data_IF_211193528941
#
_entry.id   IF_211193528941
#
_cell.length_a   1.000
_cell.length_b   1.000
_cell.length_c   1.000
_cell.angle_alpha   90.00
_cell.angle_beta   90.00
_cell.angle_gamma   90.00
#
_symmetry.space_group_name_H-M   'P 1'
#
loop_
_entity.id
_entity.type
_entity.pdbx_description
1 polymer ?
#
# COMPACT_ATOMS: atom_id res chain seq x y z
N UNK A 1 19.18 -8.69 -16.51
CA UNK A 1 18.05 -8.83 -15.41
C UNK A 1 18.79 -8.19 -14.53
N UNK A 2 19.18 -7.05 -14.23
CA UNK A 2 19.84 -6.31 -12.65
C UNK A 2 19.19 -6.56 -11.71
N UNK A 3 19.15 -6.65 -10.47
CA UNK A 3 18.84 -7.04 -9.44
C UNK A 3 18.41 -5.69 -9.02
N UNK A 4 16.73 -5.40 -9.03
CA UNK A 4 15.97 -4.45 -8.08
C UNK A 4 15.95 -4.70 -6.41
N UNK A 5 16.65 -5.15 -6.47
CA UNK A 5 17.27 -5.51 -4.73
C UNK A 5 18.09 -3.78 -3.96
N UNK A 6 17.44 -3.29 -4.93
CA UNK A 6 17.82 -1.79 -4.22
C UNK A 6 16.77 -1.63 -3.03
N UNK A 7 17.06 -1.84 -1.74
CA UNK A 7 15.90 -1.24 -0.62
C UNK A 7 14.95 -0.02 -1.17
N UNK A 8 13.76 -0.53 -1.43
CA UNK A 8 12.62 0.45 -1.41
C UNK A 8 12.55 1.31 -0.39
N UNK A 9 12.81 2.54 -0.24
CA UNK A 9 12.91 3.45 0.98
C UNK A 9 11.70 3.20 0.91
N UNK A 10 11.34 3.06 2.21
CA UNK A 10 9.37 3.05 2.92
C UNK A 10 8.87 4.43 2.34
N UNK A 11 9.69 5.51 2.25
CA UNK A 11 9.08 7.01 1.94
C UNK A 11 9.10 6.81 0.28
N UNK A 12 9.47 6.26 -0.56
CA UNK A 12 9.43 6.00 -1.96
C UNK A 12 8.11 5.20 -2.34
N UNK A 13 7.54 3.51 -1.16
CA UNK A 13 7.03 3.36 -1.24
C UNK A 13 5.61 3.69 -0.72
N UNK A 14 5.57 4.46 -0.12
CA UNK A 14 4.59 5.72 0.38
C UNK A 14 4.17 6.37 -0.96
N UNK A 15 5.35 6.83 -0.76
CA UNK A 15 4.98 8.41 -2.17
C UNK A 15 3.94 7.38 -3.30
N UNK A 16 4.58 5.91 -3.95
CA UNK A 16 3.82 5.20 -5.12
C UNK A 16 2.53 4.81 -4.67
N UNK A 17 2.09 4.45 -3.30
CA UNK A 17 0.49 4.89 -2.74
C UNK A 17 -0.37 5.59 -3.22
N UNK A 18 0.47 7.13 -2.66
CA UNK A 18 -0.26 8.19 -2.79
C UNK A 18 -0.20 8.34 -4.05
N UNK A 19 0.67 8.38 -4.98
CA UNK A 19 0.04 8.40 -6.86
C UNK A 19 -0.68 7.80 -7.26
N UNK A 20 -0.97 6.78 -6.39
CA UNK A 20 -2.15 5.64 -7.43
C UNK A 20 -2.98 5.97 -6.59
N UNK A 21 -3.18 6.56 -5.32
CA UNK A 21 -4.94 6.70 -4.85
C UNK A 21 -5.31 8.52 -5.53
N UNK A 22 -4.59 9.08 -5.98
CA UNK A 22 -4.56 10.35 -7.13
C UNK A 22 -5.09 10.12 -8.25
N UNK A 23 -4.71 9.14 -8.99
CA UNK A 23 -4.73 8.58 -9.89
C UNK A 23 -5.97 7.90 -9.93
N UNK A 24 -6.26 7.03 -9.47
CA UNK A 24 -7.45 6.17 -9.00
C UNK A 24 -8.43 7.11 -8.57
N UNK A 25 -8.99 8.23 -8.61
CA UNK A 25 -9.47 9.09 -7.88
C UNK A 25 -9.54 10.33 -9.23
N UNK A 26 -9.05 10.55 -9.97
CA UNK A 26 -8.69 10.90 -11.44
C UNK A 26 -9.64 10.32 -12.05
N UNK A 27 -9.72 9.09 -12.13
CA UNK A 27 -10.11 7.98 -13.05
C UNK A 27 -11.79 7.74 -12.86
N UNK A 28 -12.00 7.44 -11.23
CA UNK A 28 -13.50 7.63 -11.03
C UNK A 28 -14.02 9.13 -11.28
N UNK A 29 -13.39 9.93 -11.32
CA UNK A 29 -13.90 11.35 -11.47
C UNK A 29 -14.25 11.69 -13.04
N UNK A 30 -13.68 10.70 -13.81
CA UNK A 30 -13.59 11.03 -15.12
C UNK A 30 -14.92 10.24 -15.27
N UNK A 31 -15.05 8.78 -14.51
CA UNK A 31 -16.27 8.10 -15.57
C UNK A 31 -17.61 8.51 -14.54
N UNK A 32 -17.52 9.26 -13.55
CA UNK A 32 -19.06 9.86 -13.03
C UNK A 32 -19.48 10.76 -13.81
N UNK A 33 -18.31 11.90 -14.10
CA UNK A 33 -18.62 12.94 -15.45
C UNK A 33 -19.22 12.19 -16.51
N UNK A 34 -18.95 10.95 -16.90
CA UNK A 34 -19.68 10.32 -18.30
C UNK A 34 -21.17 10.04 -18.27
N UNK A 35 -21.93 10.65 -18.98
CA UNK A 35 -23.63 10.89 -19.09
C UNK A 35 -24.03 9.75 -19.48
N UNK A 36 -25.06 8.53 -18.68
CA UNK A 36 -25.79 7.58 -19.24
C UNK A 36 -24.32 6.37 -19.16
N UNK A 37 -23.48 6.43 -18.46
CA UNK A 37 -22.63 5.38 -18.03
C UNK A 37 -22.78 4.18 -17.95
N UNK A 38 -22.40 3.25 -18.90
CA UNK A 38 -23.04 1.80 -18.58
C UNK A 38 -22.60 0.96 -17.56
N UNK A 39 -23.14 -0.09 -17.69
CA UNK A 39 -23.18 -0.98 -16.20
C UNK A 39 -21.80 -1.39 -15.99
N UNK A 40 -20.83 -1.53 -16.90
CA UNK A 40 -19.71 -2.01 -16.87
C UNK A 40 -18.68 -0.49 -16.42
N UNK A 41 -18.91 0.76 -16.74
CA UNK A 41 -18.30 1.49 -15.92
C UNK A 41 -18.58 1.73 -14.64
N UNK A 42 -19.57 1.31 -14.35
CA UNK A 42 -20.00 1.33 -12.89
C UNK A 42 -19.44 0.42 -12.20
N UNK A 43 -19.21 -0.74 -12.81
CA UNK A 43 -18.34 -1.81 -11.67
C UNK A 43 -17.18 -1.66 -11.74
N UNK A 44 -16.50 -1.22 -13.10
CA UNK A 44 -15.59 -0.64 -12.84
C UNK A 44 -15.08 0.85 -11.70
N UNK A 45 -15.73 1.72 -11.88
CA UNK A 45 -15.86 2.77 -10.49
C UNK A 45 -16.04 2.08 -9.63
N UNK A 46 -16.80 1.21 -8.90
CA UNK A 46 -16.74 0.34 -7.50
C UNK A 46 -15.32 -0.33 -7.19
N UNK A 47 -14.79 -1.38 -8.74
CA UNK A 47 -13.51 -1.65 -8.27
C UNK A 47 -12.69 -0.98 -7.73
N UNK A 48 -12.48 -0.04 -8.51
CA UNK A 48 -11.74 1.34 -8.23
C UNK A 48 -11.68 2.28 -7.10
N UNK A 49 -12.85 2.09 -6.60
CA UNK A 49 -13.29 2.67 -5.12
C UNK A 49 -12.57 1.78 -4.06
N UNK A 50 -13.08 -0.04 -4.29
CA UNK A 50 -12.28 -0.62 -3.56
C UNK A 50 -10.54 -0.78 -3.52
N UNK A 51 -10.40 -0.85 -5.07
CA UNK A 51 -8.23 -0.49 -4.95
C UNK A 51 -8.02 0.86 -4.16
N UNK A 52 -8.93 2.11 -4.10
CA UNK A 52 -8.37 3.41 -3.67
C UNK A 52 -8.32 2.58 -1.77
N UNK A 53 -9.47 2.19 -1.61
CA UNK A 53 -9.23 2.10 -0.16
C UNK A 53 -8.32 1.27 0.40
N UNK A 54 -7.76 0.12 0.18
CA UNK A 54 -6.79 -1.19 0.31
C UNK A 54 -5.61 -0.14 0.07
N UNK A 55 -5.57 0.67 -1.52
CA UNK A 55 -3.81 1.92 -1.41
C UNK A 55 -3.84 2.79 -0.28
N UNK A 56 -5.24 3.45 0.54
CA UNK A 56 -4.58 4.05 1.68
C UNK A 56 -4.68 3.05 3.02
N UNK A 57 -5.20 1.97 2.96
CA UNK A 57 -4.61 1.30 4.05
C UNK A 57 -3.08 0.95 3.90
N UNK A 58 -2.74 0.19 2.63
CA UNK A 58 -0.99 0.06 2.25
C UNK A 58 -0.34 1.58 2.57
N UNK A 59 -0.70 2.88 2.48
CA UNK A 59 0.12 4.26 2.59
C UNK A 59 0.30 3.81 4.26
N UNK A 60 -1.13 4.08 4.79
CA UNK A 60 -1.03 4.24 6.45
C UNK A 60 -0.25 2.97 6.95
N UNK A 61 -0.18 2.04 6.58
CA UNK A 61 0.86 0.89 7.07
C UNK A 61 2.30 0.96 6.85
N UNK A 62 2.79 1.64 5.64
CA UNK A 62 3.93 2.27 5.21
C UNK A 62 4.26 3.11 5.89
N UNK A 63 3.60 3.99 6.31
CA UNK A 63 4.03 5.28 7.16
C UNK A 63 4.05 5.53 8.22
N UNK A 64 3.72 4.34 8.97
CA UNK A 64 3.62 3.43 10.67
C UNK A 64 5.22 3.03 10.15
N UNK A 65 5.01 1.99 9.80
CA UNK A 65 6.45 1.48 9.14
C UNK A 65 7.90 2.04 9.39
N UNK A 66 7.82 3.13 8.47
CA UNK A 66 8.67 4.28 8.05
C UNK A 66 9.13 5.04 9.53
N UNK A 67 7.95 5.24 9.91
CA UNK A 67 8.03 5.83 11.64
C UNK A 67 8.76 5.44 12.59
N UNK A 68 8.46 3.96 12.32
CA UNK A 68 8.78 2.95 13.33
C UNK A 68 10.34 2.74 12.98
N UNK A 69 10.81 2.41 11.68
CA UNK A 69 12.13 2.21 11.42
C UNK A 69 13.17 2.71 12.52
N UNK A 70 12.93 4.11 12.47
CA UNK A 70 13.55 4.81 13.25
C UNK A 70 14.08 4.80 14.64
N UNK A 71 13.16 3.87 15.29
CA UNK A 71 12.96 3.97 16.71
C UNK A 71 12.91 2.34 17.12
N UNK A 72 13.32 1.48 16.48
CA UNK A 72 13.27 -0.25 16.85
C UNK A 72 14.65 -0.37 15.84
N UNK A 73 15.44 -0.81 16.86
CA UNK A 73 16.11 -1.75 16.31
C UNK A 73 15.63 -3.18 15.44
N UNK A 74 16.04 -3.48 14.35
CA UNK A 74 15.15 -5.01 13.78
C UNK A 74 13.47 -4.32 13.42
N UNK A 75 13.23 -3.14 13.04
CA UNK A 75 12.02 -2.88 12.24
C UNK A 75 12.09 -3.22 10.61
N UNK A 76 11.96 -4.23 10.13
CA UNK A 76 12.32 -4.07 8.77
C UNK A 76 11.60 -3.08 7.97
N UNK A 77 12.14 -2.98 6.15
CA UNK A 77 11.43 -2.50 5.66
C UNK A 77 10.60 -2.98 5.05
N UNK A 78 9.43 -2.34 4.17
CA UNK A 78 8.44 -3.21 3.69
C UNK A 78 8.78 -4.27 2.47
N UNK A 79 7.87 -5.35 3.07
CA UNK A 79 8.42 -6.01 2.18
C UNK A 79 8.55 -6.11 0.72
N UNK A 80 9.26 -6.47 -0.10
CA UNK A 80 9.78 -6.07 -1.75
C UNK A 80 8.28 -6.82 -2.38
N UNK A 81 7.82 -7.90 -1.81
CA UNK A 81 5.99 -7.88 -2.58
C UNK A 81 5.12 -6.76 -2.07
N UNK A 82 4.83 -6.08 -1.33
CA UNK A 82 4.13 -4.57 -1.18
C UNK A 82 4.58 -4.35 -2.76
N UNK A 83 6.15 -3.50 -2.55
CA UNK A 83 6.45 -3.16 -3.77
C UNK A 83 5.96 -3.66 -5.26
N UNK A 84 6.26 -4.09 -5.57
CA UNK A 84 5.67 -5.01 -6.51
C UNK A 84 4.48 -5.31 -6.66
N UNK A 85 3.32 -5.70 -6.08
CA UNK A 85 1.80 -5.35 -6.11
C UNK A 85 1.70 -3.52 -6.21
N UNK A 86 2.13 -2.64 -5.84
CA UNK A 86 1.70 -1.56 -6.01
C UNK A 86 2.46 -0.90 -7.81
N UNK A 87 3.40 -1.38 -8.08
CA UNK A 87 3.98 -1.58 -9.23
C UNK A 87 3.17 -2.24 -10.28
N UNK A 88 2.47 -3.09 -10.48
CA UNK A 88 1.42 -3.89 -11.46
C UNK A 88 0.31 -2.89 -10.88
N UNK A 89 -0.57 -2.66 -10.00
CA UNK A 89 -1.43 -1.52 -9.88
C UNK A 89 -1.45 -0.35 -10.32
N UNK A 90 -0.15 0.37 -11.01
CA UNK A 90 0.41 1.43 -11.54
C UNK A 90 0.44 0.82 -13.44
N UNK A 91 0.64 0.03 -13.21
CA UNK A 91 0.81 -0.95 -14.87
C UNK A 91 -0.91 -1.00 -15.28
N UNK A 92 -1.77 -1.57 -14.61
CA UNK A 92 -3.21 -2.35 -14.72
C UNK A 92 -4.16 -1.05 -14.79
N UNK A 93 -3.27 0.02 -14.13
CA UNK A 93 -4.25 1.67 -14.25
C UNK A 93 -3.75 2.36 -15.30
N UNK A 94 -3.14 2.30 -16.09
CA UNK A 94 -2.42 3.27 -17.17
C UNK A 94 -3.26 3.38 -18.49
N UNK A 95 -3.98 2.20 -18.58
CA UNK A 95 -4.48 2.72 -20.23
C UNK A 95 -6.14 3.82 -19.63
N UNK A 96 -6.13 3.20 -18.56
CA UNK A 96 -7.37 4.24 -17.76
C UNK A 96 -6.95 5.79 -17.77
N UNK A 97 -5.48 5.74 -17.33
CA UNK A 97 -4.85 7.38 -17.13
C UNK A 97 -4.54 7.75 -18.41
N UNK A 98 -3.99 6.88 -19.87
CA UNK A 98 -3.81 7.91 -20.35
C UNK A 98 -5.37 8.20 -21.39
N UNK A 99 -6.61 7.11 -21.18
CA UNK A 99 -7.69 7.79 -21.92
C UNK A 99 -7.99 9.22 -21.08
N UNK A 100 -7.91 9.18 -19.84
CA UNK A 100 -8.51 10.44 -18.86
C UNK A 100 -7.57 11.81 -19.83
N UNK A 101 -5.55 11.47 -19.62
CA UNK A 101 -5.23 12.74 -20.15
C UNK A 101 -5.72 13.21 -21.81
N UNK A 102 -6.22 12.18 -22.53
CA UNK A 102 -6.22 12.42 -23.85
C UNK A 102 -7.71 13.29 -23.89
N UNK A 103 -8.35 13.17 -22.61
CA UNK A 103 -9.88 13.88 -22.78
C UNK A 103 -9.63 15.22 -22.09
N UNK A 104 -8.90 15.25 -21.12
CA UNK A 104 -8.50 16.38 -20.32
C UNK A 104 -7.86 17.23 -21.44
N UNK A 105 -7.10 16.94 -22.29
CA UNK A 105 -6.38 18.04 -23.19
C UNK A 105 -7.34 18.18 -24.30
N UNK A 106 -8.70 18.36 -24.68
CA UNK A 106 -9.50 18.29 -25.86
C UNK A 106 -9.87 19.67 -25.07
N UNK A 107 -9.76 20.96 -25.81
CA UNK A 107 -10.71 22.13 -25.41
C UNK A 107 -11.79 23.15 -25.45
N UNK A 108 -12.07 21.73 -27.09
CA UNK A 108 -13.65 22.06 -27.10
C UNK A 108 -14.84 21.11 -26.68
N UNK A 109 -15.65 21.98 -26.16
CA UNK A 109 -16.87 21.19 -25.48
C UNK A 109 -17.41 20.34 -26.40
N UNK A 110 -17.57 20.67 -27.54
CA UNK A 110 -18.10 19.66 -28.59
C UNK A 110 -17.38 18.63 -28.97
N UNK A 111 -16.46 18.84 -29.37
CA UNK A 111 -15.21 17.46 -29.11
C UNK A 111 -15.30 16.23 -28.03
N UNK A 112 -15.30 17.44 -27.12
CA UNK A 112 -15.23 16.53 -25.43
C UNK A 112 -16.84 15.63 -25.26
N UNK A 113 -17.71 16.28 -25.69
CA UNK A 113 -18.97 15.21 -26.11
C UNK A 113 -19.25 14.45 -27.18
N UNK A 114 -18.68 14.47 -28.04
CA UNK A 114 -18.53 12.88 -29.28
C UNK A 114 -16.99 12.76 -28.69
N UNK A 115 -16.54 12.67 -28.22
CA UNK A 115 -15.33 11.43 -27.75
C UNK A 115 -16.02 11.16 -26.76
N UNK A 116 -16.57 11.70 -25.70
CA UNK A 116 -17.23 10.82 -24.62
C UNK A 116 -18.10 9.31 -25.49
N UNK A 117 -18.77 10.68 -26.33
CA UNK A 117 -19.63 9.01 -26.97
C UNK A 117 -18.82 7.93 -28.05
N UNK A 118 -17.54 8.33 -28.42
CA UNK A 118 -16.31 7.86 -29.16
C UNK A 118 -16.02 6.95 -27.88
N UNK A 119 -15.84 6.97 -26.58
CA UNK A 119 -15.58 5.84 -25.59
C UNK A 119 -16.46 5.16 -24.81
N UNK A 120 -17.78 5.83 -25.11
CA UNK A 120 -18.87 5.18 -25.00
C UNK A 120 -18.54 3.48 -25.97
N UNK A 121 -18.43 4.21 -27.21
CA UNK A 121 -18.44 2.97 -28.41
C UNK A 121 -16.89 2.49 -27.99
N UNK A 122 -16.15 3.14 -27.72
CA UNK A 122 -14.11 2.80 -28.15
C UNK A 122 -13.46 2.16 -26.84
N UNK A 123 -14.14 2.31 -25.27
CA UNK A 123 -14.01 1.46 -24.38
C UNK A 123 -15.34 0.43 -24.48
N UNK A 124 -14.85 -0.65 -25.79
CA UNK A 124 -16.08 -1.84 -25.64
C UNK A 124 -15.51 -2.62 -24.31
N UNK A 125 -16.89 -3.32 -24.15
CA UNK A 125 -17.18 -3.74 -23.06
C UNK A 125 -15.75 -5.12 -22.72
N UNK A 126 -15.37 -5.72 -23.76
CA UNK A 126 -14.68 -6.42 -23.83
C UNK A 126 -13.26 -5.79 -22.67
N UNK A 127 -12.61 -4.80 -23.37
CA UNK A 127 -11.35 -3.79 -22.20
C UNK A 127 -11.94 -3.53 -21.27
N UNK A 128 -13.47 -2.80 -20.91
CA UNK A 128 -14.00 -3.08 -19.25
C UNK A 128 -13.92 -4.21 -18.70
N UNK A 129 -14.03 -5.34 -19.28
CA UNK A 129 -14.07 -6.45 -18.55
C UNK A 129 -12.58 -6.81 -18.04
N UNK A 130 -11.70 -6.69 -19.02
CA UNK A 130 -10.62 -6.98 -18.96
C UNK A 130 -9.41 -5.96 -18.31
N UNK A 131 -10.20 -4.86 -17.69
CA UNK A 131 -9.19 -4.35 -17.22
C UNK A 131 -10.11 -4.50 -15.57
N UNK A 132 -11.44 -4.25 -15.46
CA UNK A 132 -12.03 -5.07 -14.37
C UNK A 132 -11.12 -6.22 -13.99
N UNK A 133 -11.23 -7.72 -14.59
CA UNK A 133 -10.21 -8.31 -14.42
C UNK A 133 -8.89 -8.49 -13.78
N UNK A 134 -8.20 -7.49 -14.49
CA UNK A 134 -6.71 -6.59 -13.69
C UNK A 134 -6.57 -6.48 -13.28
N UNK A 135 -7.34 -5.00 -12.48
CA UNK A 135 -8.11 -4.62 -11.45
C UNK A 135 -8.49 -5.80 -10.11
N UNK A 136 -9.00 -6.28 -10.08
CA UNK A 136 -9.10 -7.31 -9.26
C UNK A 136 -8.48 -7.91 -8.87
N UNK A 137 -7.64 -8.71 -9.79
CA UNK A 137 -6.37 -9.67 -9.84
C UNK A 137 -5.68 -8.40 -8.59
N UNK A 138 -5.43 -7.02 -8.97
CA UNK A 138 -4.18 -6.09 -8.03
C UNK A 138 -4.39 -6.08 -6.94
N UNK A 139 -6.00 -5.76 -6.62
CA UNK A 139 -6.57 -5.57 -5.22
C UNK A 139 -5.97 -6.90 -4.53
N UNK A 140 -6.09 -8.30 -5.16
CA UNK A 140 -5.99 -9.83 -4.29
C UNK A 140 -4.74 -9.81 -4.22
N UNK A 141 -3.87 -9.30 -5.23
CA UNK A 141 -2.63 -9.48 -4.66
C UNK A 141 -1.63 -8.81 -3.68
N UNK A 142 -1.96 -7.17 -3.67
CA UNK A 142 -2.30 -6.39 -2.89
C UNK A 142 -2.73 -6.43 -1.36
N UNK A 143 -3.66 -6.86 -1.30
CA UNK A 143 -4.56 -7.11 0.26
C UNK A 143 -3.79 -8.91 0.68
N UNK A 144 -3.23 -9.50 0.01
CA UNK A 144 -2.17 -10.27 0.10
C UNK A 144 -1.08 -10.30 0.58
N UNK A 145 -0.26 -9.34 0.11
CA UNK A 145 1.34 -8.82 0.52
C UNK A 145 1.16 -7.65 1.87
N UNK A 146 0.29 -7.04 1.71
CA UNK A 146 -0.19 -6.17 3.09
C UNK A 146 -0.65 -7.43 4.00
N UNK A 147 -1.13 -8.34 3.95
CA UNK A 147 -1.20 -9.39 5.25
C UNK A 147 -0.18 -9.87 5.51
N UNK A 148 0.58 -10.43 4.66
CA UNK A 148 2.01 -11.23 4.42
C UNK A 148 2.67 -9.89 5.30
N UNK A 149 2.97 -8.95 4.99
CA UNK A 149 3.74 -7.32 5.77
C UNK A 149 3.20 -7.66 7.31
N UNK A 150 2.23 -7.32 7.39
CA UNK A 150 1.19 -7.05 8.52
C UNK A 150 1.79 -8.23 9.78
N UNK A 151 2.07 -9.70 8.80
CA UNK A 151 2.18 -10.65 9.82
C UNK A 151 3.81 -10.59 10.10
N UNK A 152 4.63 -10.27 9.51
CA UNK A 152 5.65 -10.32 9.47
C UNK A 152 6.26 -9.28 10.69
N UNK A 153 5.83 -7.78 10.58
CA UNK A 153 5.64 -6.48 11.36
C UNK A 153 5.31 -7.12 12.66
N UNK A 154 4.30 -8.33 13.25
CA UNK A 154 3.86 -8.76 14.60
C UNK A 154 4.82 -9.37 15.19
N UNK A 155 5.30 -10.49 14.50
CA UNK A 155 6.07 -11.40 14.89
C UNK A 155 7.74 -10.80 14.79
N UNK A 156 7.89 -9.40 14.25
CA UNK A 156 8.99 -9.01 15.13
C UNK A 156 8.77 -8.27 16.42
N UNK A 157 7.68 -7.68 16.72
CA UNK A 157 7.00 -6.81 18.05
C UNK A 157 7.30 -8.27 18.77
N UNK A 158 6.73 -9.33 18.70
CA UNK A 158 6.06 -10.25 20.08
C UNK A 158 7.92 -10.71 20.24
N UNK A 159 8.69 -11.39 19.08
CA UNK A 159 10.14 -11.38 19.96
C UNK A 159 10.85 -10.08 20.04
N UNK A 160 10.99 -8.89 19.85
CA UNK A 160 11.42 -7.46 20.49
C UNK A 160 10.74 -7.75 21.89
N UNK A 161 9.33 -7.67 22.40
CA UNK A 161 8.96 -7.83 23.87
C UNK A 161 9.22 -8.91 24.42
N UNK A 162 9.60 -10.08 24.17
CA UNK A 162 9.96 -11.39 24.75
C UNK A 162 11.19 -11.06 25.16
N UNK A 163 11.77 -10.61 24.53
CA UNK A 163 13.11 -10.04 24.57
C UNK A 163 13.39 -9.66 25.79
N UNK A 164 12.78 -8.20 25.54
CA UNK A 164 13.07 -7.23 26.60
C UNK A 164 12.30 -7.60 27.99
N UNK A 165 11.30 -8.60 28.32
CA UNK A 165 10.75 -9.32 29.13
C UNK A 165 12.01 -10.32 30.11
N UNK A 166 12.52 -11.17 29.37
CA UNK A 166 13.00 -12.13 29.56
C UNK A 166 14.90 -10.87 30.27
N UNK A 167 15.42 -9.91 29.52
CA UNK A 167 16.66 -9.55 30.16
C UNK A 167 16.00 -8.56 31.35
N UNK A 168 14.99 -8.25 31.63
CA UNK A 168 14.29 -7.55 32.78
C UNK A 168 14.31 -8.89 33.87
N UNK A 169 13.99 -9.76 33.38
CA UNK A 169 13.56 -10.60 34.56
C UNK A 169 15.04 -10.96 35.21
N UNK A 170 16.14 -11.21 34.48
CA UNK A 170 17.50 -11.70 34.43
C UNK A 170 17.93 -10.73 35.16
N UNK A 171 17.73 -9.08 34.95
CA UNK A 171 18.70 -7.72 35.81
C UNK A 171 18.06 -7.90 36.92
N UNK A 172 16.60 -8.31 37.49
CA UNK A 172 15.56 -8.46 38.61
C UNK A 172 16.28 -8.96 39.41
N UNK A 173 17.09 -10.82 38.93
CA UNK A 173 17.68 -11.49 39.59
C UNK A 173 19.02 -11.09 40.06
N UNK A 174 19.62 -10.19 39.34
CA UNK A 174 21.13 -10.47 39.75
C UNK A 174 21.15 -9.50 41.26
N UNK A 175 20.16 -8.66 41.80
CA UNK A 175 20.03 -7.59 42.57
C UNK A 175 19.65 -8.10 43.97
N UNK A 176 19.30 -9.43 43.88
CA UNK A 176 18.54 -10.34 45.58
C UNK A 176 19.83 -10.79 45.78
N UNK A 177 21.02 -10.97 45.26
CA UNK A 177 22.11 -11.78 46.25
C UNK A 177 23.38 -11.35 46.37
N UNK A 178 23.20 -9.65 47.27
CA UNK A 178 24.00 -8.87 47.92
C UNK A 178 24.32 -9.71 49.39
N UNK A 179 25.20 -10.46 49.76
CA UNK A 179 25.67 -11.42 51.21
C UNK A 179 25.28 -10.62 52.29
N UNK A 180 24.53 -10.79 53.42
CA UNK A 180 24.86 -9.73 54.99
C UNK A 180 26.42 -9.58 55.32
N UNK A 181 26.22 -8.31 54.90
CA UNK A 181 27.88 -7.75 56.00
C UNK A 181 27.25 -8.02 57.14
N UNK A 182 28.49 -9.33 57.64
CA UNK A 182 28.69 -9.94 58.64
C UNK A 182 29.68 -8.50 59.67
N UNK A 183 29.07 -7.91 59.99
CA UNK A 183 30.02 -7.11 61.33
C UNK A 183 30.68 -7.97 62.20
N UNK A 184 31.94 -7.72 62.38
CA UNK A 184 33.07 -8.12 62.77
C UNK A 184 33.18 -6.81 63.74
N UNK A 185 32.81 -7.34 65.10
CA UNK A 185 33.10 -6.72 66.19
C UNK A 185 33.97 -7.92 66.53
N UNK A 186 35.39 -6.99 67.06
CA UNK A 186 36.16 -7.63 68.03
C UNK A 186 37.07 -6.57 69.12
N UNK A 187 37.18 -6.52 69.43
CA UNK A 187 37.62 -5.42 70.83
C UNK A 187 39.27 -5.68 70.35
#
# INVERSE_FOLDING_TARGET
MEPLAGVASGMAVVSLSLQLIQSVDTIRTFIRNVRDATKELERLSSLLTRLAAILEDTRNLLELQSASENRIDGFSAPSSSVLICLQSCKISLQPLETLVQKMQKSPNASSLSQLRSDIKLGLKTKDITLLETRIQHEIGGLSTALGVNMNSLLYVQITFTKKYSHAKAEQCNCTSNSPPNEGSEQT
#
